data_IF_242128441162
#
_entry.id   IF_242128441162
#
_cell.length_a   1.000
_cell.length_b   1.000
_cell.length_c   1.000
_cell.angle_alpha   90.00
_cell.angle_beta   90.00
_cell.angle_gamma   90.00
#
_symmetry.space_group_name_H-M   'P 1'
#
loop_
_entity.id
_entity.type
_entity.pdbx_description
1 polymer ?
#
# COMPACT_ATOMS: atom_id res chain seq x y z
N UNK A 1 11.83 26.63 -24.77
CA UNK A 1 11.63 27.58 -24.25
C UNK A 1 10.09 27.60 -23.92
N UNK A 2 9.41 26.69 -22.54
CA UNK A 2 7.98 25.97 -22.42
C UNK A 2 6.91 27.84 -22.25
N UNK A 3 6.64 27.69 -22.90
CA UNK A 3 5.51 29.12 -22.39
C UNK A 3 4.68 29.14 -21.24
N UNK A 4 4.31 30.38 -20.91
CA UNK A 4 3.87 30.63 -19.63
C UNK A 4 2.61 29.93 -19.52
N UNK A 5 1.61 29.56 -20.30
CA UNK A 5 0.35 28.56 -20.59
C UNK A 5 0.72 27.21 -20.21
N UNK A 6 1.93 26.85 -21.04
CA UNK A 6 2.33 25.20 -21.05
C UNK A 6 2.88 25.01 -19.63
N UNK A 7 3.57 25.84 -19.02
CA UNK A 7 3.84 25.85 -17.51
C UNK A 7 2.83 25.41 -16.76
N UNK A 8 2.08 26.29 -16.63
CA UNK A 8 0.27 26.39 -16.12
C UNK A 8 -0.22 25.13 -16.17
N UNK A 9 -0.20 24.97 -17.14
CA UNK A 9 -0.98 23.35 -17.36
C UNK A 9 -0.09 22.00 -16.87
N UNK A 10 1.02 22.22 -17.03
CA UNK A 10 1.67 21.19 -16.59
C UNK A 10 1.78 20.89 -15.15
N UNK A 11 1.74 22.46 -14.28
CA UNK A 11 1.62 22.15 -12.81
C UNK A 11 0.41 22.00 -12.57
N UNK A 12 -1.21 22.45 -13.42
CA UNK A 12 -2.04 21.80 -12.33
C UNK A 12 -2.03 20.00 -12.80
N UNK A 13 -1.92 19.53 -13.69
CA UNK A 13 -1.94 18.13 -14.25
C UNK A 13 -1.19 17.33 -13.63
N UNK A 14 -0.11 17.93 -13.17
CA UNK A 14 0.74 17.21 -11.91
C UNK A 14 -0.04 17.06 -10.79
N UNK A 15 -0.47 18.53 -10.23
CA UNK A 15 -1.55 18.61 -9.22
C UNK A 15 -3.03 17.43 -9.31
N UNK A 16 -3.33 17.34 -10.03
CA UNK A 16 -4.32 16.24 -10.28
C UNK A 16 -3.73 14.89 -9.73
N UNK A 17 -2.79 14.55 -10.53
CA UNK A 17 -2.12 13.18 -10.59
C UNK A 17 -1.19 13.13 -9.20
N UNK A 18 -1.47 14.50 -8.25
CA UNK A 18 -1.22 14.08 -6.61
C UNK A 18 -2.43 13.70 -6.30
N UNK A 19 -3.37 14.35 -6.52
CA UNK A 19 -5.33 14.14 -5.48
C UNK A 19 -5.43 12.39 -6.16
N UNK A 20 -5.51 12.10 -7.30
CA UNK A 20 -5.24 10.99 -7.96
C UNK A 20 -4.90 9.97 -6.78
N UNK A 21 -3.43 10.09 -6.38
CA UNK A 21 -3.03 8.69 -5.66
C UNK A 21 -3.50 8.91 -4.39
N UNK A 22 -3.55 10.65 -3.75
CA UNK A 22 -4.54 10.08 -2.73
C UNK A 22 -5.89 9.40 -2.88
N UNK A 23 -6.45 9.56 -3.54
CA UNK A 23 -7.89 9.11 -4.03
C UNK A 23 -7.46 7.48 -4.11
N UNK A 24 -6.44 7.33 -4.65
CA UNK A 24 -6.37 5.73 -5.10
C UNK A 24 -5.92 5.32 -3.75
N UNK A 25 -5.30 5.54 -2.56
CA UNK A 25 -4.64 5.46 -1.82
C UNK A 25 -6.51 4.77 -0.81
N UNK A 26 -6.97 6.53 -0.49
CA UNK A 26 -8.06 6.17 0.34
C UNK A 26 -9.29 4.96 0.13
N UNK A 27 -9.10 4.87 -1.33
CA UNK A 27 -10.15 3.55 -2.02
C UNK A 27 -9.34 2.48 -1.41
N UNK A 28 -8.37 2.48 -1.69
CA UNK A 28 -7.53 0.89 -1.28
C UNK A 28 -7.61 0.83 0.83
N UNK A 29 -7.16 1.92 0.82
CA UNK A 29 -7.29 2.12 2.71
C UNK A 29 -8.66 1.36 3.27
N UNK A 30 -9.78 1.95 2.34
CA UNK A 30 -10.96 1.55 2.69
C UNK A 30 -11.33 0.08 2.80
N UNK A 31 -10.89 -0.60 1.28
CA UNK A 31 -11.21 -2.09 1.38
C UNK A 31 -10.30 -3.09 2.29
N UNK A 32 -9.67 -2.63 2.32
CA UNK A 32 -8.66 -3.45 3.56
C UNK A 32 -8.78 -3.47 4.78
N UNK A 33 -9.25 -2.00 5.01
CA UNK A 33 -9.83 -2.27 6.36
C UNK A 33 -10.92 -3.02 6.64
N UNK A 34 -11.67 -2.67 5.75
CA UNK A 34 -12.89 -3.43 6.05
C UNK A 34 -12.53 -5.39 5.10
N UNK A 35 -11.27 -5.38 4.73
CA UNK A 35 -10.76 -7.23 5.25
C UNK A 35 -10.31 -7.73 6.08
N UNK A 36 -9.96 -6.12 6.53
CA UNK A 36 -8.94 -6.71 8.19
C UNK A 36 -10.14 -6.92 9.42
N UNK A 37 -11.70 -6.37 9.20
CA UNK A 37 -12.53 -6.22 9.89
C UNK A 37 -13.66 -7.37 10.00
N UNK A 38 -13.23 -8.15 8.34
CA UNK A 38 -13.64 -9.33 8.18
C UNK A 38 -13.05 -11.01 8.31
N UNK A 39 -11.66 -10.94 8.52
CA UNK A 39 -10.82 -11.62 8.48
C UNK A 39 -11.32 -12.91 9.56
N UNK A 40 -12.30 -12.26 10.48
CA UNK A 40 -12.60 -13.11 11.78
C UNK A 40 -13.26 -14.77 11.95
N UNK A 41 -13.99 -15.05 10.82
CA UNK A 41 -14.88 -15.66 10.78
C UNK A 41 -14.67 -17.12 9.94
N UNK A 42 -14.04 -17.28 9.31
CA UNK A 42 -13.80 -18.50 8.11
C UNK A 42 -13.01 -18.91 7.88
N UNK A 43 -11.96 -18.32 8.21
CA UNK A 43 -10.60 -18.95 8.21
C UNK A 43 -9.80 -19.46 9.25
N UNK A 44 -8.96 -20.72 9.12
CA UNK A 44 -8.54 -21.65 10.01
C UNK A 44 -7.27 -20.35 10.79
N UNK A 45 -6.63 -21.10 11.95
CA UNK A 45 -5.81 -20.50 12.35
C UNK A 45 -4.38 -20.17 12.00
N UNK A 46 -4.12 -20.79 11.40
CA UNK A 46 -2.94 -20.89 10.19
C UNK A 46 -2.79 -20.16 9.07
N UNK A 47 -4.01 -19.71 8.41
CA UNK A 47 -4.66 -18.81 7.50
C UNK A 47 -4.56 -17.47 8.07
N UNK A 48 -5.63 -17.45 9.40
CA UNK A 48 -5.62 -15.74 9.89
C UNK A 48 -4.20 -15.33 10.35
N UNK A 49 -3.28 -16.25 10.50
CA UNK A 49 -1.75 -15.68 10.83
C UNK A 49 -1.27 -14.91 9.29
N UNK A 50 -1.07 -15.94 8.22
CA UNK A 50 -0.62 -15.47 7.20
C UNK A 50 -1.74 -14.40 6.93
N UNK A 51 -2.51 -14.58 6.70
CA UNK A 51 -3.81 -12.94 6.55
C UNK A 51 -3.15 -11.79 7.35
N UNK A 52 -3.11 -12.11 8.48
CA UNK A 52 -2.43 -10.84 9.66
C UNK A 52 -1.18 -10.31 9.03
N UNK A 53 -0.32 -11.25 8.80
CA UNK A 53 1.10 -10.70 8.11
C UNK A 53 1.17 -10.02 7.11
N UNK A 54 0.33 -10.64 6.27
CA UNK A 54 -0.36 -9.98 4.95
C UNK A 54 -0.89 -8.85 4.44
N UNK A 55 -2.09 -8.49 5.70
CA UNK A 55 -2.33 -6.73 5.91
C UNK A 55 -1.55 -6.16 6.23
N UNK A 56 -0.55 -6.87 7.52
CA UNK A 56 0.42 -5.86 7.92
C UNK A 56 1.42 -4.63 7.31
N UNK A 57 1.36 -6.06 6.52
CA UNK A 57 3.03 -6.02 5.14
C UNK A 57 2.26 -4.48 4.14
N UNK A 58 1.16 -5.20 3.55
CA UNK A 58 0.57 -4.35 2.48
C UNK A 58 -0.11 -2.54 3.25
N UNK A 59 -0.21 -3.01 4.45
CA UNK A 59 -1.07 -1.37 5.45
C UNK A 59 0.64 -0.61 5.27
N UNK A 60 1.57 -1.56 6.22
CA UNK A 60 2.67 -0.61 5.83
C UNK A 60 3.35 -0.24 5.27
N UNK A 61 3.47 -0.95 3.76
CA UNK A 61 3.91 -0.32 1.99
C UNK A 61 3.16 0.14 1.86
N UNK A 62 1.84 0.43 2.36
CA UNK A 62 0.91 1.25 1.28
C UNK A 62 0.98 2.52 2.10
N UNK A 63 1.00 2.80 3.54
CA UNK A 63 1.05 4.07 4.07
C UNK A 63 2.23 4.69 4.15
N UNK A 64 3.82 3.76 3.89
CA UNK A 64 4.58 4.86 3.38
C UNK A 64 4.82 5.35 1.97
N UNK A 65 4.05 4.71 0.82
CA UNK A 65 4.06 4.88 -0.21
C UNK A 65 2.88 6.12 -0.69
N UNK A 66 1.98 6.08 0.37
CA UNK A 66 0.85 7.64 0.49
C UNK A 66 1.81 8.65 1.04
N UNK A 67 2.76 8.70 1.92
CA UNK A 67 3.34 9.61 2.51
C UNK A 67 4.27 9.86 1.44
N UNK A 68 5.04 9.03 0.74
CA UNK A 68 6.16 9.29 -0.13
C UNK A 68 5.00 10.37 -1.22
N UNK A 69 4.49 10.24 -1.91
CA UNK A 69 3.69 10.57 -2.47
C UNK A 69 2.61 12.33 -2.24
N UNK A 70 2.29 12.10 -0.82
CA UNK A 70 2.02 13.36 -0.22
C UNK A 70 3.06 14.29 0.03
N UNK A 71 4.23 13.98 0.34
CA UNK A 71 4.93 14.86 0.48
C UNK A 71 5.98 15.40 -1.14
N UNK A 72 5.75 14.55 -1.77
CA UNK A 72 6.24 15.19 -3.46
C UNK A 72 5.38 15.82 -3.71
N UNK A 73 4.40 15.91 -3.66
CA UNK A 73 3.40 16.33 -4.49
C UNK A 73 2.26 17.36 -4.10
N UNK A 74 2.11 17.31 -2.49
CA UNK A 74 1.49 18.60 -1.29
C UNK A 74 2.75 19.09 -1.05
N UNK A 75 3.79 18.59 -0.51
CA UNK A 75 4.57 19.27 0.37
C UNK A 75 5.04 20.21 -0.63
N UNK A 76 6.04 19.46 -1.24
CA UNK A 76 7.36 20.07 -2.33
C UNK A 76 6.14 20.99 -3.67
N UNK A 77 5.03 21.07 -3.99
CA UNK A 77 4.24 21.40 -4.61
C UNK A 77 4.33 22.98 -4.79
N UNK A 78 5.38 23.82 -5.57
CA UNK A 78 5.76 25.13 -5.77
C UNK A 78 4.22 25.74 -6.27
N UNK A 79 3.25 25.93 -5.99
CA UNK A 79 2.10 26.39 -6.59
C UNK A 79 2.23 28.14 -7.14
N UNK A 80 2.49 28.20 -7.98
CA UNK A 80 2.39 29.12 -8.76
C UNK A 80 1.24 30.67 -8.71
N UNK A 81 0.09 29.80 -8.58
CA UNK A 81 -1.25 30.71 -7.90
C UNK A 81 -1.34 31.00 -6.42
N UNK A 82 -1.39 32.24 -6.17
CA UNK A 82 -1.88 32.45 -4.57
C UNK A 82 -3.01 31.44 -4.21
N UNK A 83 -4.21 31.41 -4.97
CA UNK A 83 -5.28 30.63 -4.74
C UNK A 83 -4.57 29.20 -4.16
N UNK A 84 -4.09 28.28 -5.26
CA UNK A 84 -3.62 26.63 -4.82
C UNK A 84 -2.84 26.87 -3.42
N UNK A 85 -1.71 27.81 -3.51
CA UNK A 85 -0.80 27.68 -2.50
C UNK A 85 -1.59 28.19 -0.96
N UNK A 86 -2.57 28.95 -1.46
CA UNK A 86 -3.90 29.13 0.08
C UNK A 86 -3.98 27.83 0.70
N UNK A 87 -4.87 27.05 -0.32
CA UNK A 87 -5.44 25.52 0.03
C UNK A 87 -4.42 24.82 0.40
N UNK A 88 -3.68 24.59 0.06
CA UNK A 88 -2.79 23.45 0.16
C UNK A 88 -2.04 23.76 1.74
N UNK A 89 -1.76 25.12 1.81
CA UNK A 89 -1.00 25.50 3.20
C UNK A 89 -1.91 25.30 3.99
N UNK A 90 -3.66 25.52 4.20
CA UNK A 90 -4.72 25.31 4.78
C UNK A 90 -4.65 23.70 4.72
N UNK A 91 -4.97 22.63 4.06
CA UNK A 91 -4.68 21.07 3.89
C UNK A 91 -3.49 20.69 4.71
N UNK A 92 -2.44 21.41 4.78
CA UNK A 92 -0.85 20.94 5.62
C UNK A 92 -1.55 21.26 6.84
N UNK A 93 -2.27 22.37 7.57
CA UNK A 93 -2.25 22.82 8.85
C UNK A 93 -3.32 21.97 9.34
N UNK A 94 -4.63 21.43 8.58
CA UNK A 94 -5.78 20.65 9.26
C UNK A 94 -4.95 19.07 9.58
N UNK A 95 -4.18 18.77 8.42
CA UNK A 95 -3.48 17.33 8.39
C UNK A 95 -2.05 16.83 9.51
N UNK A 96 -2.13 17.93 10.29
CA UNK A 96 -0.69 18.25 10.91
C UNK A 96 -0.64 17.27 12.33
N UNK A 97 -2.02 17.12 12.53
CA UNK A 97 -2.04 16.29 13.87
C UNK A 97 -2.04 15.03 13.36
N UNK A 98 -2.45 14.46 12.51
CA UNK A 98 -2.46 13.19 12.19
C UNK A 98 -0.66 12.88 11.56
N UNK A 99 -0.10 13.91 11.08
CA UNK A 99 1.63 13.64 10.46
C UNK A 99 2.29 13.13 11.93
N UNK A 100 2.09 14.45 12.80
CA UNK A 100 2.70 14.30 14.20
C UNK A 100 2.57 12.72 14.84
N UNK A 101 1.12 12.40 14.61
CA UNK A 101 1.14 10.97 15.46
C UNK A 101 2.06 9.83 14.47
N UNK A 102 2.22 9.97 12.94
CA UNK A 102 2.67 9.18 12.57
C UNK A 102 3.71 9.14 12.43
N UNK A 103 4.86 10.21 13.12
CA UNK A 103 6.12 10.62 13.05
C UNK A 103 6.38 9.78 14.35
N UNK A 104 5.98 9.15 14.88
CA UNK A 104 5.86 8.69 16.32
C UNK A 104 6.42 6.76 15.74
N UNK A 105 6.04 6.29 15.14
CA UNK A 105 6.67 5.11 14.07
C UNK A 105 7.93 5.39 13.30
N UNK A 106 9.21 5.30 14.12
CA UNK A 106 10.74 6.43 13.36
C UNK A 106 10.74 5.37 12.53
N UNK A 107 10.88 4.12 12.43
CA UNK A 107 11.37 3.24 11.59
C UNK A 107 10.52 2.31 10.74
N UNK A 108 9.53 2.81 10.10
CA UNK A 108 8.33 2.49 9.39
C UNK A 108 9.31 2.60 7.98
N UNK A 109 9.83 3.65 7.67
CA UNK A 109 10.46 3.36 5.69
C UNK A 109 11.73 2.19 5.92
N UNK A 110 12.30 2.34 7.09
CA UNK A 110 13.44 1.55 7.21
C UNK A 110 12.83 0.29 7.22
N UNK A 111 11.81 -0.31 7.93
CA UNK A 111 10.99 -1.35 8.14
C UNK A 111 10.79 -1.65 6.23
N UNK A 112 10.08 -0.92 6.28
CA UNK A 112 10.09 -1.12 4.38
C UNK A 112 11.43 -1.62 3.59
N UNK A 113 12.17 -0.46 3.75
CA UNK A 113 12.80 -0.78 2.43
C UNK A 113 14.08 -2.34 2.88
N UNK A 114 13.98 -2.17 4.46
CA UNK A 114 14.95 -3.43 4.69
C UNK A 114 14.61 -4.44 4.71
N UNK A 115 13.25 -4.91 5.46
CA UNK A 115 12.63 -6.18 5.93
C UNK A 115 11.27 -6.69 4.42
N UNK A 116 10.53 -5.58 4.33
CA UNK A 116 9.46 -5.67 3.86
C UNK A 116 9.83 -5.94 2.17
N UNK A 117 11.17 -5.10 1.25
CA UNK A 117 11.23 -5.27 0.47
C UNK A 117 12.14 -6.69 0.21
N UNK A 118 12.25 -6.97 1.37
CA UNK A 118 13.24 -8.50 0.96
C UNK A 118 12.76 -9.81 1.36
N UNK A 119 11.37 -9.44 1.39
CA UNK A 119 10.83 -10.86 2.39
C UNK A 119 10.69 -11.09 3.33
N UNK A 120 11.02 -9.97 4.60
CA UNK A 120 11.29 -10.49 5.74
C UNK A 120 12.89 -10.86 6.11
N UNK A 121 13.68 -10.47 5.22
CA UNK A 121 15.55 -10.83 5.31
C UNK A 121 15.97 -9.32 5.21
N UNK A 122 17.55 -9.61 6.27
CA UNK A 122 17.79 -8.44 6.13
C UNK A 122 19.27 -8.69 5.34
N UNK A 123 19.13 -8.17 4.28
CA UNK A 123 20.63 -8.26 3.49
C UNK A 123 22.17 -8.17 4.15
N UNK A 124 21.95 -7.19 4.82
CA UNK A 124 23.67 -6.66 6.02
C UNK A 124 23.74 -7.94 6.79
N UNK A 125 22.35 -9.12 7.33
CA UNK A 125 23.15 -10.08 7.65
C UNK A 125 23.01 -11.41 6.97
N UNK A 126 23.31 -11.47 5.98
CA UNK A 126 23.28 -12.21 5.03
C UNK A 126 22.19 -13.02 4.60
N UNK A 127 21.05 -11.87 4.28
CA UNK A 127 19.67 -12.59 3.82
C UNK A 127 18.82 -12.99 5.29
N UNK A 128 19.18 -13.27 6.45
CA UNK A 128 18.45 -14.33 7.43
C UNK A 128 17.39 -13.34 8.03
N UNK A 129 16.41 -13.98 7.70
CA UNK A 129 15.31 -14.05 8.49
C UNK A 129 15.26 -13.45 9.54
N UNK A 130 14.14 -12.00 9.72
CA UNK A 130 14.03 -11.76 10.81
C UNK A 130 13.37 -11.78 12.18
N UNK A 131 12.74 -13.18 11.62
CA UNK A 131 11.64 -14.15 12.82
C UNK A 131 12.78 -15.08 13.12
N UNK A 132 14.03 -15.82 12.67
CA UNK A 132 14.66 -16.14 13.59
C UNK A 132 15.99 -15.61 13.68
N UNK A 133 16.69 -14.22 13.69
CA UNK A 133 17.19 -13.75 14.41
C UNK A 133 16.53 -12.59 15.69
N UNK A 134 15.55 -13.13 15.74
CA UNK A 134 14.43 -11.60 16.67
C UNK A 134 14.63 -10.08 16.53
N UNK A 135 15.13 -10.14 15.28
CA UNK A 135 15.70 -8.75 15.00
C UNK A 135 13.97 -7.78 14.47
N UNK A 136 13.06 -8.31 14.58
CA UNK A 136 11.64 -7.63 14.78
C UNK A 136 11.76 -6.67 15.44
N UNK A 137 11.44 -7.22 16.83
CA UNK A 137 11.44 -6.50 18.15
C UNK A 137 12.41 -4.73 17.86
N UNK A 138 13.50 -4.77 17.03
CA UNK A 138 14.04 -3.86 17.01
C UNK A 138 13.57 -2.70 16.42
N UNK A 139 12.44 -2.73 15.68
CA UNK A 139 11.84 -1.66 14.45
C UNK A 139 10.60 -0.81 15.70
N UNK A 140 10.67 0.49 15.86
CA UNK A 140 9.80 1.14 16.26
C UNK A 140 8.74 1.14 15.00
N UNK A 141 7.85 -0.42 14.88
CA UNK A 141 6.85 0.29 13.76
C UNK A 141 5.04 -0.02 13.88
N UNK A 142 4.29 -0.04 14.29
CA UNK A 142 2.59 -0.61 13.85
C UNK A 142 2.67 -2.16 14.05
N UNK A 143 2.47 -3.22 14.95
CA UNK A 143 2.39 -4.10 15.11
C UNK A 143 1.13 -4.45 15.53
N UNK A 144 0.21 -4.24 16.34
CA UNK A 144 -1.01 -4.20 16.59
C UNK A 144 -1.96 -4.25 15.61
N UNK A 145 -3.53 -4.88 15.52
CA UNK A 145 -4.39 -4.31 14.87
C UNK A 145 -5.43 -3.08 14.65
N UNK A 146 -4.93 -2.73 16.05
CA UNK A 146 -5.09 -1.13 16.28
C UNK A 146 -4.27 -0.48 15.63
N UNK A 147 -2.89 -0.32 15.27
CA UNK A 147 -2.13 0.15 15.13
C UNK A 147 -2.60 0.55 13.29
N UNK A 148 -2.65 -0.63 12.64
CA UNK A 148 -2.98 -1.07 10.92
C UNK A 148 -4.57 -0.26 10.60
N UNK A 149 -5.09 -0.26 11.62
CA UNK A 149 -6.51 0.35 11.69
C UNK A 149 -6.15 1.40 11.93
N UNK A 150 -5.38 2.19 12.32
CA UNK A 150 -5.24 3.34 12.96
C UNK A 150 -4.70 4.20 11.56
N UNK A 151 -3.69 3.49 10.90
CA UNK A 151 -2.78 3.98 10.01
C UNK A 151 -3.98 4.44 8.77
N UNK A 152 -4.59 3.35 8.47
CA UNK A 152 -5.58 2.75 7.59
C UNK A 152 -6.73 4.19 7.49
N UNK A 153 -7.42 4.32 8.93
CA UNK A 153 -8.49 5.70 9.19
C UNK A 153 -7.47 7.25 8.73
N UNK A 154 -5.80 7.58 8.91
CA UNK A 154 -5.38 8.10 8.71
C UNK A 154 -5.05 8.41 7.43
N UNK A 155 -5.23 7.48 6.37
CA UNK A 155 -5.34 7.85 4.85
C UNK A 155 -6.55 8.02 4.61
N UNK A 156 -7.51 6.83 4.90
CA UNK A 156 -9.00 7.67 5.13
C UNK A 156 -9.79 8.93 5.11
N UNK A 157 -8.93 9.60 6.39
CA UNK A 157 -9.05 10.80 6.73
C UNK A 157 -8.20 11.86 5.88
N UNK A 158 -7.42 12.08 5.66
CA UNK A 158 -6.32 12.62 4.86
C UNK A 158 -7.24 12.79 3.28
N UNK A 159 -7.76 11.75 2.83
CA UNK A 159 -8.29 11.18 1.30
C UNK A 159 -9.61 12.11 1.90
N UNK A 160 -10.40 12.45 2.80
CA UNK A 160 -11.54 13.06 2.63
C UNK A 160 -11.55 14.62 2.74
N UNK A 161 -10.22 15.07 3.44
CA UNK A 161 -9.34 16.29 3.59
C UNK A 161 -9.43 16.53 2.44
N UNK A 162 -8.63 15.81 1.46
CA UNK A 162 -8.59 16.04 0.10
C UNK A 162 -9.85 16.37 -0.85
N UNK A 163 -10.45 15.84 -0.82
CA UNK A 163 -11.92 15.87 -1.39
C UNK A 163 -12.52 17.36 -1.25
N UNK A 164 -12.94 17.69 0.36
CA UNK A 164 -13.22 18.83 0.82
C UNK A 164 -12.62 20.47 -0.09
N UNK A 165 -11.14 19.91 0.43
CA UNK A 165 -10.57 21.58 -0.10
C UNK A 165 -10.09 21.64 -1.79
N UNK A 166 -9.65 20.10 -2.01
CA UNK A 166 -9.88 20.24 -3.58
C UNK A 166 -10.68 19.48 -4.30
N UNK A 167 -12.14 20.22 -4.50
CA UNK A 167 -12.90 19.24 -4.84
C UNK A 167 -12.99 19.10 -6.56
N UNK A 168 -12.27 20.20 -7.27
CA UNK A 168 -12.62 20.21 -8.49
C UNK A 168 -11.36 18.98 -9.24
N UNK A 169 -10.06 19.33 -8.47
CA UNK A 169 -9.15 18.59 -8.39
C UNK A 169 -9.56 16.76 -8.24
N UNK A 170 -10.33 16.36 -7.30
CA UNK A 170 -10.61 15.66 -6.58
C UNK A 170 -11.79 14.83 -7.85
N UNK A 171 -12.54 15.75 -8.34
CA UNK A 171 -13.71 15.07 -9.39
C UNK A 171 -13.46 14.57 -10.49
N UNK A 172 -11.60 15.31 -11.00
CA UNK A 172 -11.07 14.69 -11.87
C UNK A 172 -10.52 13.72 -12.04
N UNK A 173 -9.67 13.43 -10.27
CA UNK A 173 -8.91 12.31 -10.15
C UNK A 173 -9.63 11.67 -9.97
N UNK A 174 -10.80 11.03 -9.44
CA UNK A 174 -12.03 10.01 -9.52
C UNK A 174 -12.39 9.84 -10.65
N UNK A 175 -12.85 9.85 -11.52
CA UNK A 175 -12.98 9.88 -12.91
C UNK A 175 -11.86 9.03 -13.54
N UNK A 176 -10.69 9.58 -13.39
CA UNK A 176 -9.13 8.60 -13.53
C UNK A 176 -9.47 7.49 -13.15
N UNK A 177 -9.37 7.09 -11.48
CA UNK A 177 -9.86 5.94 -10.98
C UNK A 177 -10.74 5.20 -11.05
N UNK A 178 -11.35 5.39 -11.29
CA UNK A 178 -12.85 4.89 -12.02
C UNK A 178 -12.63 4.00 -13.25
N UNK A 179 -12.05 4.63 -14.47
CA UNK A 179 -11.37 4.14 -15.83
C UNK A 179 -10.67 2.62 -15.34
N UNK A 180 -9.50 2.75 -14.51
CA UNK A 180 -8.75 1.45 -13.91
C UNK A 180 -9.05 0.97 -13.69
N UNK A 181 -10.41 0.71 -12.76
CA UNK A 181 -11.37 -0.33 -12.05
C UNK A 181 -12.26 -0.68 -12.83
N UNK A 182 -12.75 -0.90 -14.54
CA UNK A 182 -13.30 -1.08 -15.25
C UNK A 182 -12.45 -2.60 -15.48
N UNK A 183 -12.54 -3.55 -14.87
CA UNK A 183 -12.26 -4.78 -14.84
C UNK A 183 -11.35 -5.34 -16.21
N UNK A 184 -10.40 -5.99 -16.57
CA UNK A 184 -10.52 -6.54 -17.29
C UNK A 184 -11.18 -7.56 -17.93
N UNK A 185 -11.96 -7.88 -18.80
CA UNK A 185 -13.26 -8.81 -18.95
C UNK A 185 -12.59 -10.38 -19.19
N UNK A 186 -11.22 -10.85 -18.63
CA UNK A 186 -10.74 -11.54 -18.72
C UNK A 186 -10.19 -12.40 -17.60
N UNK A 187 -11.09 -12.52 -16.53
CA UNK A 187 -10.68 -13.19 -15.27
C UNK A 187 -11.31 -13.56 -15.12
N UNK A 188 -11.71 -15.39 -16.10
CA UNK A 188 -12.61 -16.43 -16.17
C UNK A 188 -11.85 -17.22 -16.88
N UNK A 189 -10.53 -17.37 -16.85
CA UNK A 189 -9.52 -18.74 -16.73
C UNK A 189 -10.80 -20.02 -16.08
N UNK A 190 -10.87 -20.87 -15.94
CA UNK A 190 -11.60 -21.93 -15.57
C UNK A 190 -10.56 -22.40 -14.38
N UNK A 191 -10.70 -22.14 -12.82
CA UNK A 191 -10.43 -22.57 -12.22
C UNK A 191 -9.75 -23.89 -12.00
N UNK A 192 -11.25 -24.79 -12.59
CA UNK A 192 -10.56 -26.30 -12.92
C UNK A 192 -9.53 -26.69 -14.11
N UNK A 193 -9.34 -25.91 -14.75
CA UNK A 193 -8.29 -26.48 -16.24
C UNK A 193 -7.21 -25.93 -15.10
N UNK A 194 -6.97 -24.96 -14.45
CA UNK A 194 -6.09 -24.83 -14.04
C UNK A 194 -5.46 -26.10 -12.61
N UNK A 195 -6.57 -26.03 -11.70
CA UNK A 195 -6.35 -26.98 -11.09
C UNK A 195 -5.74 -28.23 -11.55
N UNK A 196 -6.39 -28.52 -12.45
CA UNK A 196 -5.84 -30.17 -13.34
C UNK A 196 -4.61 -29.83 -13.36
N UNK A 197 -4.13 -28.95 -14.34
CA UNK A 197 -2.81 -28.72 -14.84
C UNK A 197 -1.86 -28.82 -13.29
N UNK A 198 -1.83 -28.07 -12.28
CA UNK A 198 -1.28 -28.25 -10.92
C UNK A 198 -1.70 -29.66 -10.38
N UNK A 199 -2.42 -30.35 -10.53
CA UNK A 199 -2.35 -31.90 -10.04
C UNK A 199 -1.58 -32.56 -11.10
N UNK A 200 -1.67 -32.36 -12.01
CA UNK A 200 -0.74 -33.37 -13.06
C UNK A 200 1.03 -32.92 -12.61
N UNK A 201 1.43 -31.70 -12.44
CA UNK A 201 2.35 -31.56 -11.50
C UNK A 201 2.86 -31.67 -10.14
N UNK A 202 1.86 -31.91 -9.84
CA UNK A 202 3.00 -32.78 -8.54
C UNK A 202 2.43 -33.73 -8.61
N UNK A 203 1.58 -34.94 -9.09
CA UNK A 203 1.69 -36.26 -9.53
C UNK A 203 3.40 -36.68 -9.78
N UNK A 204 3.91 -36.04 -10.53
CA UNK A 204 5.11 -35.95 -11.40
C UNK A 204 5.82 -35.60 -10.05
N UNK A 205 5.68 -34.62 -9.50
CA UNK A 205 6.85 -34.20 -8.47
C UNK A 205 6.72 -35.36 -7.50
N UNK A 206 5.92 -36.23 -6.81
CA UNK A 206 5.56 -36.97 -5.53
C UNK A 206 6.42 -38.46 -6.65
N UNK A 207 6.21 -38.81 -7.62
CA UNK A 207 6.78 -39.41 -8.39
C UNK A 207 8.44 -39.30 -8.08
N UNK A 208 9.31 -38.32 -8.88
CA UNK A 208 10.38 -38.10 -8.39
C UNK A 208 10.92 -38.24 -7.17
N UNK A 209 9.90 -37.50 -5.98
CA UNK A 209 10.03 -37.83 -4.46
C UNK A 209 10.67 -39.06 -4.20
N UNK A 210 9.86 -39.98 -4.75
CA UNK A 210 9.57 -41.36 -4.66
C UNK A 210 11.06 -42.24 -5.34
N UNK A 211 11.47 -42.13 -6.41
CA UNK A 211 12.30 -42.66 -7.19
C UNK A 211 13.73 -42.10 -6.17
N UNK A 212 13.71 -40.97 -5.97
CA UNK A 212 15.11 -40.50 -4.92
C UNK A 212 14.98 -41.00 -3.98
N UNK A 213 13.89 -41.55 -2.72
CA UNK A 213 13.74 -41.86 -1.42
C UNK A 213 14.34 -43.69 -1.89
N UNK A 214 13.90 -44.35 -2.68
CA UNK A 214 14.78 -45.72 -3.76
C UNK A 214 16.03 -45.55 -4.20
N UNK A 215 16.36 -44.88 -4.11
CA UNK A 215 17.87 -44.68 -4.88
C UNK A 215 18.38 -44.53 -3.59
N UNK A 216 18.40 -44.04 -2.28
CA UNK A 216 19.26 -43.79 -1.11
C UNK A 216 18.98 -44.42 0.35
N UNK A 217 17.93 -45.80 -0.31
CA UNK A 217 17.76 -46.94 0.64
C UNK A 217 17.86 -48.38 0.14
#
# INVERSE_FOLDING_TARGET
MKTKKEKLKVNRDRFIESVYHIVFYGNTARSLNALLSSAGDKVGEDEKMILRYSIQSNVMLMFVSFMDELNKYLFEYNAEDIETKARVDAFKKIIDPILSKTNNWTDLRKFRNNVLAHNFRIDSDGYKSVHLTGKLSEYNIPESTIDLATLLKYIDSISKITEQIFQNEYSEAIALVNRFNKSPKKINQSIEKETNEVNKVLIEVNKRINEYNRSIA
#
